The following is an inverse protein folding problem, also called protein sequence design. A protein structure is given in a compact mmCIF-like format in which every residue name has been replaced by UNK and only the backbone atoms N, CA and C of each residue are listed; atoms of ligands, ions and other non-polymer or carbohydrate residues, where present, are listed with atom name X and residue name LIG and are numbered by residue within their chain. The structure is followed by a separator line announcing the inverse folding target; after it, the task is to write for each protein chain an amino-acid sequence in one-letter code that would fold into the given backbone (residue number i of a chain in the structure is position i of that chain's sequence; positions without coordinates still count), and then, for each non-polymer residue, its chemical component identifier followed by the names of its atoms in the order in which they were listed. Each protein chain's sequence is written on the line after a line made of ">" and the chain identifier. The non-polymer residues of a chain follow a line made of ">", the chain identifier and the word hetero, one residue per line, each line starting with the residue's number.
data_IF_702125303766
#
_entry.id   IF_702125303766
#
_cell.length_a   1.000
_cell.length_b   1.000
_cell.length_c   1.000
_cell.angle_alpha   90.00
_cell.angle_beta   90.00
_cell.angle_gamma   90.00
#
_symmetry.space_group_name_H-M   'P 1'
#
loop_
_entity.id
_entity.type
_entity.pdbx_description
1 polymer ?
#
# COMPACT_ATOMS: atom_id res chain seq x y z
N UNK A 1 -11.77 13.51 -29.61
CA UNK A 1 -10.42 13.79 -29.02
C UNK A 1 -10.90 13.43 -27.35
N UNK A 2 -10.91 11.52 -27.79
CA UNK A 2 -10.81 10.52 -26.23
C UNK A 2 -9.77 10.94 -25.53
N UNK A 3 -10.03 11.07 -24.46
CA UNK A 3 -8.98 10.94 -23.60
C UNK A 3 -9.12 9.37 -22.26
N UNK A 4 -8.04 8.27 -22.67
CA UNK A 4 -8.60 7.21 -22.08
C UNK A 4 -7.65 7.40 -20.78
N UNK A 5 -8.27 7.30 -19.65
CA UNK A 5 -7.88 7.39 -18.25
C UNK A 5 -7.45 6.35 -17.79
N UNK A 6 -6.29 5.48 -18.40
CA UNK A 6 -5.83 4.20 -17.86
C UNK A 6 -5.62 4.10 -16.45
N UNK A 7 -6.69 3.10 -16.19
CA UNK A 7 -6.39 2.56 -14.76
C UNK A 7 -4.76 2.46 -14.53
N UNK A 8 -4.54 2.77 -13.06
CA UNK A 8 -3.47 2.55 -12.57
C UNK A 8 -3.12 1.54 -12.32
N UNK A 9 -2.08 0.97 -13.03
CA UNK A 9 -1.49 -0.53 -13.31
C UNK A 9 -0.51 -0.37 -11.65
N UNK A 10 -0.58 -1.10 -10.86
CA UNK A 10 0.41 -1.42 -9.65
C UNK A 10 1.34 -1.89 -10.42
N UNK A 11 2.12 -1.07 -11.35
CA UNK A 11 3.52 -1.44 -11.49
C UNK A 11 4.43 -0.84 -10.49
N UNK A 12 5.47 -1.77 -9.60
CA UNK A 12 6.62 -1.74 -8.81
C UNK A 12 7.03 -2.64 -8.58
N UNK A 13 7.93 -3.26 -9.53
CA UNK A 13 9.82 -3.84 -9.83
C UNK A 13 10.09 -4.31 -8.26
N UNK A 14 9.60 -5.66 -8.21
CA UNK A 14 11.03 -6.67 -8.18
C UNK A 14 10.12 -8.22 -8.40
N UNK A 15 9.71 -8.76 -9.55
CA UNK A 15 9.63 -10.41 -9.71
C UNK A 15 10.42 -11.12 -9.20
N UNK A 16 11.00 -11.04 -8.02
CA UNK A 16 11.03 -12.99 -8.03
C UNK A 16 10.00 -13.17 -7.30
N UNK A 17 8.69 -13.38 -8.73
CA UNK A 17 7.76 -14.48 -8.47
C UNK A 17 8.30 -15.89 -7.32
N UNK A 18 8.25 -15.53 -6.17
CA UNK A 18 7.74 -16.85 -5.73
C UNK A 18 6.59 -17.39 -5.65
N UNK A 19 6.33 -17.79 -6.93
CA UNK A 19 5.67 -18.60 -7.81
C UNK A 19 5.42 -19.59 -6.84
N UNK A 20 5.02 -19.51 -5.44
CA UNK A 20 4.25 -21.02 -4.66
C UNK A 20 2.89 -20.94 -5.36
N UNK A 21 3.04 -21.71 -6.63
CA UNK A 21 1.90 -22.42 -7.28
C UNK A 21 0.46 -22.60 -5.78
N UNK A 22 -0.07 -21.67 -5.51
CA UNK A 22 -1.05 -22.14 -4.26
C UNK A 22 -2.15 -22.85 -5.00
N UNK A 23 -2.55 -23.82 -4.56
CA UNK A 23 -3.76 -24.26 -4.63
C UNK A 23 -5.01 -23.44 -4.87
N UNK A 24 -5.68 -22.52 -6.03
CA UNK A 24 -7.10 -21.78 -6.21
C UNK A 24 -7.73 -22.56 -5.89
N UNK A 25 -8.13 -23.83 -5.93
CA UNK A 25 -9.08 -24.67 -5.69
C UNK A 25 -10.05 -24.74 -4.03
N UNK A 26 -8.84 -24.39 -3.22
CA UNK A 26 -8.40 -24.61 -2.00
C UNK A 26 -8.76 -22.81 -1.18
N UNK A 27 -8.17 -21.91 -1.87
CA UNK A 27 -8.49 -20.85 -1.85
C UNK A 27 -8.75 -20.15 -2.90
N UNK A 28 -10.43 -19.85 -3.60
CA UNK A 28 -10.85 -19.73 -4.57
C UNK A 28 -10.80 -17.44 -4.66
N UNK A 29 -10.33 -17.16 -3.25
CA UNK A 29 -10.32 -15.53 -3.25
C UNK A 29 -9.04 -14.79 -3.33
N UNK A 30 -7.87 -15.67 -3.34
CA UNK A 30 -6.39 -15.06 -3.63
C UNK A 30 -6.11 -14.76 -2.16
N UNK A 31 -7.11 -14.80 -0.79
CA UNK A 31 -6.36 -14.18 0.30
C UNK A 31 -5.31 -14.73 0.72
N UNK A 32 -4.90 -16.14 0.65
CA UNK A 32 -3.82 -16.15 1.17
C UNK A 32 -1.97 -15.36 0.60
N UNK A 33 -2.38 -15.19 -0.80
CA UNK A 33 -1.56 -14.91 -2.24
C UNK A 33 -1.56 -12.84 -1.06
N UNK A 34 -2.64 -12.43 -1.14
CA UNK A 34 -2.30 -11.09 -0.36
C UNK A 34 -1.73 -11.26 1.42
N UNK A 35 -2.17 -11.93 2.07
CA UNK A 35 -1.51 -12.25 3.59
C UNK A 35 0.29 -12.77 3.37
N UNK A 36 0.33 -13.21 2.38
CA UNK A 36 1.63 -13.76 1.90
C UNK A 36 2.58 -12.54 1.85
N UNK A 37 1.73 -11.57 0.42
CA UNK A 37 2.54 -10.72 -0.12
C UNK A 37 2.57 -9.10 1.03
N UNK A 38 1.64 -9.18 1.63
CA UNK A 38 1.87 -8.10 2.78
C UNK A 38 2.73 -8.71 3.74
N UNK A 39 2.72 -9.93 4.05
CA UNK A 39 3.98 -10.12 5.48
C UNK A 39 5.59 -10.49 4.99
N UNK A 40 5.61 -10.54 3.37
CA UNK A 40 6.71 -10.59 3.16
C UNK A 40 7.29 -9.15 2.74
N UNK A 41 6.34 -7.52 2.40
CA UNK A 41 6.70 -6.68 2.45
C UNK A 41 7.20 -6.02 3.88
N UNK A 42 6.05 -6.35 4.79
CA UNK A 42 5.94 -5.82 5.93
C UNK A 42 7.72 -6.58 6.91
N UNK A 43 8.08 -7.63 6.29
CA UNK A 43 9.56 -7.66 6.76
C UNK A 43 10.86 -6.51 6.44
N UNK A 44 10.38 -5.97 5.30
CA UNK A 44 11.65 -5.00 4.90
C UNK A 44 10.86 -3.13 5.18
N UNK A 45 10.44 -3.08 6.07
CA UNK A 45 9.86 -1.95 6.48
C UNK A 45 9.24 -1.97 8.23
N UNK A 46 8.38 -0.75 8.27
CA UNK A 46 7.79 -0.38 9.59
C UNK A 46 6.73 0.90 9.91
N UNK A 47 6.11 0.02 10.48
CA UNK A 47 4.80 1.49 10.70
C UNK A 47 5.30 2.01 11.86
N UNK A 48 5.20 3.97 11.70
CA UNK A 48 5.65 4.49 12.10
C UNK A 48 4.04 5.39 12.52
N UNK A 49 4.07 5.86 13.70
CA UNK A 49 3.02 6.99 14.27
C UNK A 49 3.11 7.92 13.91
N UNK A 50 1.77 8.78 13.17
CA UNK A 50 1.76 10.11 12.60
C UNK A 50 2.00 11.10 13.67
N UNK A 51 2.86 12.24 13.99
CA UNK A 51 3.02 12.73 15.27
C UNK A 51 1.84 13.68 15.05
N UNK A 52 1.09 13.87 16.35
CA UNK A 52 -0.06 15.15 16.60
C UNK A 52 -1.33 14.10 16.30
N UNK A 53 -1.48 13.17 15.91
CA UNK A 53 -2.53 12.58 15.97
C UNK A 53 -3.12 11.94 16.67
N UNK A 54 -5.10 12.46 16.80
CA UNK A 54 -5.78 12.15 17.73
C UNK A 54 -5.99 10.27 17.76
N UNK A 55 -6.11 9.76 16.26
CA UNK A 55 -6.92 9.28 15.58
C UNK A 55 -5.89 7.63 15.82
N UNK A 56 -4.72 8.06 16.08
CA UNK A 56 -3.23 6.40 16.21
C UNK A 56 -3.20 6.02 15.02
N UNK A 57 -3.21 6.72 13.35
CA UNK A 57 -2.83 6.55 12.43
C UNK A 57 -1.49 5.68 12.27
N UNK A 58 -1.16 4.81 11.48
CA UNK A 58 0.20 4.59 11.27
C UNK A 58 0.10 4.52 10.23
N UNK A 59 1.86 4.56 9.37
CA UNK A 59 2.10 4.71 8.12
C UNK A 59 3.09 4.05 8.13
N UNK A 60 3.17 2.71 6.70
CA UNK A 60 4.32 2.15 7.12
C UNK A 60 5.02 2.46 5.36
N UNK A 61 6.23 2.38 6.62
CA UNK A 61 7.36 3.36 5.56
C UNK A 61 8.65 2.18 5.15
N UNK A 62 8.86 1.83 4.02
CA UNK A 62 9.94 0.61 3.27
C UNK A 62 11.63 1.08 4.09
N UNK A 63 12.13 0.02 4.53
CA UNK A 63 13.75 0.32 4.74
C UNK A 63 14.20 1.27 3.60
N UNK A 64 15.15 2.28 4.51
CA UNK A 64 15.89 3.24 3.39
C UNK A 64 15.06 4.67 3.23
N UNK A 65 13.87 4.32 3.22
CA UNK A 65 12.61 5.29 3.01
C UNK A 65 12.76 6.73 4.37
N UNK A 66 12.19 7.72 3.69
CA UNK A 66 12.12 8.36 4.97
C UNK A 66 10.69 8.76 5.40
N UNK A 67 10.68 8.38 6.71
CA UNK A 67 9.26 8.61 7.66
C UNK A 67 8.96 9.67 7.20
N UNK A 68 9.39 11.18 7.89
CA UNK A 68 9.08 12.37 7.61
C UNK A 68 8.53 13.04 6.09
N UNK A 69 9.01 12.06 5.11
CA UNK A 69 8.54 12.14 3.76
C UNK A 69 7.47 12.06 3.12
N UNK A 70 7.10 10.45 3.88
CA UNK A 70 5.57 9.63 3.70
C UNK A 70 5.10 10.29 4.91
N UNK A 71 4.89 10.58 5.79
CA UNK A 71 3.96 11.71 6.76
C UNK A 71 3.75 13.05 5.89
N UNK A 72 4.36 13.17 5.25
CA UNK A 72 4.38 14.74 4.42
C UNK A 72 3.19 14.74 3.49
N UNK A 73 3.40 13.41 2.78
CA UNK A 73 3.13 13.01 1.85
C UNK A 73 1.30 12.59 2.39
N UNK A 74 1.16 11.84 3.52
CA UNK A 74 0.22 11.45 3.67
C UNK A 74 -0.67 12.57 4.00
N UNK A 75 -0.88 13.40 4.84
CA UNK A 75 -1.23 14.93 5.26
C UNK A 75 -0.97 15.72 3.70
N UNK A 76 -0.68 16.08 2.59
CA UNK A 76 -0.76 16.36 1.51
C UNK A 76 -2.37 15.80 0.75
N UNK A 77 -2.06 14.10 1.08
CA UNK A 77 -3.27 13.48 0.36
C UNK A 77 -4.63 13.97 1.31
N UNK A 78 -4.28 13.83 2.49
CA UNK A 78 -5.57 13.95 3.18
C UNK A 78 -6.50 15.13 3.32
N UNK A 79 -5.35 16.71 3.43
CA UNK A 79 -5.87 17.28 3.09
C UNK A 79 -6.66 18.21 1.35
N UNK A 80 -5.87 17.05 0.72
CA UNK A 80 -6.44 18.01 -0.85
C UNK A 80 -7.77 16.82 -1.18
N UNK A 81 -8.13 15.45 -0.30
CA UNK A 81 -8.86 14.99 -0.39
C UNK A 81 -10.03 15.17 -1.14
N UNK A 82 -11.31 15.02 -2.01
CA UNK A 82 -12.40 16.14 -2.34
C UNK A 82 -13.46 15.44 -1.62
N UNK A 83 -14.08 16.43 -0.96
CA UNK A 83 -15.66 15.98 -0.32
C UNK A 83 -16.66 15.49 -1.18
N UNK A 84 -16.60 14.04 -0.74
CA UNK A 84 -17.98 12.79 -1.37
C UNK A 84 -19.04 12.92 -0.99
N UNK A 85 -19.37 13.60 0.06
CA UNK A 85 -20.88 13.65 -0.07
C UNK A 85 -20.86 15.00 1.34
N UNK A 86 -21.85 15.89 0.83
CA UNK A 86 -22.24 17.27 1.32
C UNK A 86 -23.35 16.97 2.45
#
# INVERSE_FOLDING_TARGET
>A
MGKEMYGQSCFDSREENVSKKIDLEKNPNGTEIKVYQQREREKHGRYVSVPGDKTHTRIFVRDGEDAEKKIAAYFERINNRPQKWN
#
